data_IF_994551533030
#
_entry.id   IF_994551533030
#
_cell.length_a   1.000
_cell.length_b   1.000
_cell.length_c   1.000
_cell.angle_alpha   90.00
_cell.angle_beta   90.00
_cell.angle_gamma   90.00
#
_symmetry.space_group_name_H-M   'P 1'
#
loop_
_entity.id
_entity.type
_entity.pdbx_description
1 polymer ?
#
# COMPACT_ATOMS: atom_id res chain seq x y z
N UNK A 1 -2.58 -22.24 5.87
CA UNK A 1 -2.88 -20.88 6.57
C UNK A 1 -1.48 -20.04 6.46
N UNK A 2 -0.77 -20.11 7.39
CA UNK A 2 0.62 -19.68 7.34
C UNK A 2 1.29 -19.47 6.12
N UNK A 3 1.34 -20.85 5.17
CA UNK A 3 1.73 -20.87 3.37
C UNK A 3 0.43 -19.61 2.54
N UNK A 4 -0.32 -20.03 2.77
CA UNK A 4 -1.37 -19.16 1.65
C UNK A 4 -1.35 -17.60 2.17
N UNK A 5 -1.17 -17.47 3.41
CA UNK A 5 -0.74 -15.81 3.68
C UNK A 5 0.60 -15.63 3.05
N UNK A 6 1.70 -16.47 2.97
CA UNK A 6 3.03 -16.01 2.45
C UNK A 6 2.76 -16.19 0.89
N UNK A 7 2.09 -17.52 0.21
CA UNK A 7 2.07 -17.52 -1.06
C UNK A 7 1.30 -16.17 -1.48
N UNK A 8 0.33 -15.23 -0.62
CA UNK A 8 -0.77 -14.17 -0.97
C UNK A 8 0.17 -13.23 -0.83
N UNK A 9 1.19 -12.79 -0.15
CA UNK A 9 1.93 -11.59 0.14
C UNK A 9 2.98 -11.50 -1.63
N UNK A 10 3.71 -13.14 -1.47
CA UNK A 10 4.70 -13.23 -2.61
C UNK A 10 3.52 -12.53 -4.04
N UNK A 11 2.50 -13.57 -4.12
CA UNK A 11 1.95 -12.99 -5.31
C UNK A 11 1.28 -11.57 -5.32
N UNK A 12 1.09 -10.37 -4.62
CA UNK A 12 0.92 -9.18 -4.22
C UNK A 12 2.01 -8.04 -4.76
N UNK A 13 3.33 -8.71 -4.22
CA UNK A 13 4.66 -8.07 -4.68
C UNK A 13 4.69 -8.48 -6.37
N UNK A 14 4.86 -9.56 -7.30
CA UNK A 14 4.88 -10.50 -8.14
C UNK A 14 4.25 -9.21 -9.32
N UNK A 15 2.45 -9.32 -8.74
CA UNK A 15 1.44 -8.09 -9.69
C UNK A 15 2.02 -6.88 -9.79
N UNK A 16 2.50 -6.27 -8.41
CA UNK A 16 3.18 -5.13 -8.09
C UNK A 16 4.25 -4.34 -9.57
N UNK A 17 5.01 -5.53 -9.55
CA UNK A 17 6.22 -5.40 -10.42
C UNK A 17 5.90 -5.63 -11.95
N UNK A 18 4.92 -6.46 -12.10
CA UNK A 18 4.57 -7.26 -13.51
C UNK A 18 3.40 -6.08 -13.79
N UNK A 19 2.57 -5.61 -13.19
CA UNK A 19 1.78 -4.18 -13.82
C UNK A 19 1.98 -3.43 -14.76
N UNK A 20 1.31 -3.08 -15.59
CA UNK A 20 1.06 -2.06 -16.35
C UNK A 20 0.56 -0.92 -16.29
N UNK A 21 -0.18 -1.47 -15.89
CA UNK A 21 -1.68 -0.75 -15.96
C UNK A 21 -1.98 0.01 -13.90
N UNK A 22 -2.29 0.70 -13.97
CA UNK A 22 -2.24 1.68 -12.27
C UNK A 22 -2.90 0.95 -11.29
N UNK A 23 -4.31 0.43 -12.09
CA UNK A 23 -4.94 -0.73 -10.87
C UNK A 23 -4.54 -1.50 -10.97
N UNK A 24 -4.13 -2.09 -11.48
CA UNK A 24 -3.38 -3.61 -11.35
C UNK A 24 -2.12 -3.51 -10.24
N UNK A 25 -1.66 -2.53 -10.42
CA UNK A 25 -0.44 -2.39 -9.34
C UNK A 25 -0.78 -1.39 -8.04
N UNK A 26 -2.25 -1.07 -8.34
CA UNK A 26 -2.70 -0.91 -6.81
C UNK A 26 -3.82 -1.76 -6.67
N UNK A 27 -4.13 -3.27 -6.78
CA UNK A 27 -4.60 -4.42 -6.15
C UNK A 27 -3.40 -5.09 -5.63
N UNK A 28 -2.08 -5.29 -6.22
CA UNK A 28 -1.21 -6.17 -6.18
C UNK A 28 -1.09 -5.57 -4.40
N UNK A 29 -0.89 -4.00 -4.55
CA UNK A 29 -0.20 -3.35 -2.91
C UNK A 29 -1.32 -3.70 -1.96
N UNK A 30 -3.00 -3.83 -2.40
CA UNK A 30 -4.05 -4.31 -1.30
C UNK A 30 -3.68 -5.48 -1.05
N UNK A 31 -3.12 -6.28 -1.75
CA UNK A 31 -3.18 -7.66 -1.72
C UNK A 31 -2.36 -8.08 -0.63
N UNK A 32 -1.11 -6.97 -0.49
CA UNK A 32 0.05 -7.03 0.56
C UNK A 32 -0.20 -6.83 1.48
N UNK A 33 -1.27 -5.69 2.05
CA UNK A 33 -1.43 -4.58 3.13
C UNK A 33 -2.51 -6.12 4.01
N UNK A 34 -3.62 -6.75 2.88
CA UNK A 34 -4.61 -8.00 3.62
C UNK A 34 -3.44 -8.76 4.32
N UNK A 35 -2.70 -9.63 3.30
CA UNK A 35 -2.06 -10.57 3.84
C UNK A 35 -1.41 -10.29 5.00
N UNK A 36 -0.24 -9.28 5.61
CA UNK A 36 0.42 -9.20 6.32
C UNK A 36 -0.49 -9.05 7.61
N UNK A 37 -1.61 -8.48 7.91
CA UNK A 37 -2.78 -7.79 9.05
C UNK A 37 -2.82 -9.53 9.92
N UNK A 38 -2.76 -10.68 9.32
CA UNK A 38 -3.33 -12.40 9.85
C UNK A 38 -1.32 -12.30 10.31
N UNK A 39 -0.83 -11.98 10.01
CA UNK A 39 1.21 -12.55 10.01
C UNK A 39 1.15 -11.19 11.69
N UNK A 40 0.58 -10.05 11.77
CA UNK A 40 1.02 -9.38 12.76
C UNK A 40 0.03 -9.63 13.94
N UNK A 41 -1.72 -9.83 13.66
CA UNK A 41 -1.97 -10.52 14.81
C UNK A 41 -1.76 -12.03 15.40
N UNK A 42 -1.01 -12.62 14.90
CA UNK A 42 -0.56 -13.96 15.12
C UNK A 42 -0.63 -14.24 16.57
N UNK A 43 -0.01 -13.18 17.24
CA UNK A 43 -0.27 -13.23 18.58
C UNK A 43 -1.04 -12.52 19.54
N UNK A 44 -1.97 -13.22 20.29
CA UNK A 44 -3.23 -12.85 20.39
C UNK A 44 -2.82 -11.88 22.04
N UNK A 45 -2.20 -11.03 22.15
CA UNK A 45 -1.88 -9.32 22.63
C UNK A 45 -2.56 -8.39 22.38
N UNK A 46 -3.04 -7.48 23.38
CA UNK A 46 -3.61 -6.07 22.79
C UNK A 46 -2.40 -5.30 22.15
N UNK A 47 -1.50 -5.20 22.47
CA UNK A 47 -0.69 -4.35 21.91
C UNK A 47 -0.38 -4.74 20.31
N UNK A 48 -0.54 -6.18 19.81
CA UNK A 48 -0.14 -6.55 18.45
C UNK A 48 -1.55 -6.60 17.77
N UNK A 49 -2.65 -6.18 18.56
CA UNK A 49 -3.90 -5.86 17.62
C UNK A 49 -4.09 -4.69 17.72
N UNK A 50 -3.43 -3.70 18.62
CA UNK A 50 -3.32 -2.18 18.09
C UNK A 50 -2.30 -1.90 16.99
N UNK A 51 -0.63 -2.60 17.05
CA UNK A 51 -0.41 -2.32 15.85
C UNK A 51 -0.72 -2.64 14.80
N UNK A 52 -0.92 -4.19 14.15
CA UNK A 52 -2.24 -4.25 13.53
C UNK A 52 -3.17 -3.36 12.68
N UNK A 53 -4.09 -2.70 13.62
CA UNK A 53 -4.95 -1.78 13.20
C UNK A 53 -4.14 -0.44 12.60
N UNK A 54 -3.35 -0.12 13.48
CA UNK A 54 -2.47 1.18 13.06
C UNK A 54 -2.34 0.57 11.76
N UNK A 55 -1.58 -0.62 11.60
CA UNK A 55 -0.89 -0.47 10.01
C UNK A 55 -2.36 -0.31 9.06
N UNK A 56 -3.11 -1.13 9.66
CA UNK A 56 -3.68 -1.14 8.38
C UNK A 56 -4.86 -0.21 8.05
N UNK A 57 -4.68 1.12 8.80
CA UNK A 57 -5.52 2.45 8.71
C UNK A 57 -4.61 3.19 7.67
N UNK A 58 -3.55 3.28 8.18
CA UNK A 58 -2.55 3.99 7.33
C UNK A 58 -1.95 3.51 5.74
N UNK A 59 -1.93 1.97 5.79
CA UNK A 59 -1.52 1.73 4.76
C UNK A 59 -3.06 1.82 3.64
N UNK A 60 -4.17 1.34 4.45
CA UNK A 60 -5.55 1.74 3.53
C UNK A 60 -5.53 3.77 3.36
N UNK A 61 -4.83 4.12 4.00
CA UNK A 61 -5.12 5.19 3.78
C UNK A 61 -4.19 5.79 2.20
N UNK A 62 -2.86 5.22 2.15
CA UNK A 62 -1.84 5.33 1.32
C UNK A 62 -2.44 4.68 0.36
N UNK A 63 -3.25 3.90 0.39
CA UNK A 63 -3.79 2.98 -0.66
C UNK A 63 -4.67 3.62 -1.85
N UNK A 64 -5.22 4.16 -0.68
CA UNK A 64 -6.87 4.95 -0.99
C UNK A 64 -6.12 6.53 -2.04
N UNK A 65 -5.00 6.66 -1.89
CA UNK A 65 -4.22 8.22 -2.07
C UNK A 65 -3.64 7.53 -3.49
N UNK A 66 -3.28 6.21 -3.87
CA UNK A 66 -2.34 6.04 -5.03
C UNK A 66 -3.79 5.78 -5.82
N UNK A 67 -4.86 5.46 -5.81
CA UNK A 67 -6.00 5.30 -6.17
C UNK A 67 -6.63 6.75 -6.78
N UNK A 68 -6.61 7.56 -5.97
CA UNK A 68 -6.93 8.93 -6.46
C UNK A 68 -5.53 9.48 -6.93
N UNK A 69 -4.19 9.43 -6.93
CA UNK A 69 -3.24 9.79 -8.12
C UNK A 69 -4.23 9.68 -9.43
N UNK A 70 -3.94 8.10 -9.65
CA UNK A 70 -4.49 7.29 -10.64
C UNK A 70 -5.62 7.48 -11.36
N UNK A 71 -6.83 7.85 -10.45
CA UNK A 71 -7.64 8.36 -11.27
C UNK A 71 -7.94 9.87 -11.67
N UNK A 72 -7.04 10.81 -10.67
CA UNK A 72 -6.72 12.29 -11.40
C UNK A 72 -6.14 12.31 -12.59
N UNK A 73 -4.89 11.64 -12.76
CA UNK A 73 -4.13 11.42 -13.81
C UNK A 73 -5.07 10.47 -15.20
N UNK A 74 -5.72 9.63 -15.10
CA UNK A 74 -6.85 8.84 -15.92
C UNK A 74 -7.52 9.79 -16.31
N UNK A 75 -8.14 10.33 -15.31
CA UNK A 75 -8.92 12.10 -15.60
C UNK A 75 -8.65 12.57 -16.91
N UNK A 76 -7.58 13.36 -16.64
CA UNK A 76 -6.71 14.21 -17.21
C UNK A 76 -5.98 13.86 -18.76
N UNK A 77 -5.19 12.48 -18.80
CA UNK A 77 -5.02 11.79 -19.78
C UNK A 77 -5.71 10.66 -20.95
N UNK A 78 -7.02 10.39 -19.98
CA UNK A 78 -7.39 8.91 -21.13
C UNK A 78 -7.10 7.75 -20.45
N UNK A 79 -6.54 7.60 -19.73
CA UNK A 79 -5.08 6.47 -19.66
C UNK A 79 -4.56 6.24 -18.47
N UNK A 80 -4.41 4.89 -17.85
CA UNK A 80 -4.46 4.65 -16.80
C UNK A 80 -2.84 3.35 -17.05
N UNK A 81 -2.02 4.15 -18.00
CA UNK A 81 -0.81 3.43 -18.17
C UNK A 81 0.68 3.93 -17.80
N UNK A 82 0.91 3.18 -16.64
CA UNK A 82 2.42 3.57 -15.58
C UNK A 82 3.18 4.17 -16.58
N UNK A 83 3.64 3.68 -17.66
CA UNK A 83 4.79 3.71 -18.03
C UNK A 83 4.93 5.31 -18.63
N UNK A 84 3.42 6.24 -18.75
CA UNK A 84 3.42 7.59 -19.13
C UNK A 84 3.55 8.41 -18.62
N UNK A 85 3.91 9.58 -18.56
CA UNK A 85 4.65 10.86 -17.76
C UNK A 85 2.85 10.86 -17.01
N UNK A 86 3.00 11.23 -15.77
CA UNK A 86 1.57 11.57 -15.04
C UNK A 86 1.86 13.57 -14.82
N UNK A 87 0.75 13.48 -14.29
CA UNK A 87 0.37 15.12 -14.24
C UNK A 87 1.17 15.72 -13.14
N UNK A 88 2.46 16.80 -13.16
CA UNK A 88 2.98 17.10 -12.05
C UNK A 88 1.97 17.00 -10.54
N UNK A 89 0.61 17.41 -10.59
CA UNK A 89 -0.29 17.08 -9.45
C UNK A 89 -0.26 15.84 -9.22
N UNK A 90 -0.88 14.31 -9.94
CA UNK A 90 -0.75 13.74 -9.99
C UNK A 90 0.64 13.21 -8.93
N UNK A 91 1.55 12.87 -9.53
CA UNK A 91 3.03 12.56 -8.95
C UNK A 91 3.48 13.22 -8.09
N UNK A 92 3.07 14.21 -7.44
CA UNK A 92 3.53 14.88 -5.89
C UNK A 92 2.02 14.05 -5.31
N UNK A 93 1.24 13.64 -5.31
CA UNK A 93 0.21 12.70 -4.56
C UNK A 93 0.80 11.30 -4.86
N UNK A 94 1.38 10.98 -5.64
CA UNK A 94 1.64 9.69 -5.51
C UNK A 94 2.96 9.76 -5.11
N UNK A 95 3.78 10.04 -4.94
CA UNK A 95 4.98 10.65 -4.14
C UNK A 95 4.68 10.57 -2.74
N UNK A 96 3.89 11.49 -2.58
CA UNK A 96 3.39 11.38 -0.67
C UNK A 96 2.67 9.95 -0.52
N UNK A 97 2.13 9.57 -0.96
CA UNK A 97 1.05 8.19 -0.77
C UNK A 97 2.53 7.10 -0.38
N UNK A 98 3.52 6.86 -1.54
CA UNK A 98 4.37 5.74 -1.70
C UNK A 98 5.14 6.58 -0.40
N UNK A 99 5.73 7.90 0.42
CA UNK A 99 6.23 7.87 0.77
C UNK A 99 5.69 7.43 2.47
N UNK A 100 4.38 7.29 2.54
CA UNK A 100 3.47 7.00 3.81
C UNK A 100 3.68 5.51 3.28
N UNK A 101 3.49 4.78 2.24
CA UNK A 101 3.86 3.42 2.50
C UNK A 101 5.21 2.46 2.90
N UNK A 102 6.18 3.63 2.91
CA UNK A 102 7.36 3.26 3.18
C UNK A 102 7.89 3.74 4.54
N UNK A 103 6.87 4.92 5.04
CA UNK A 103 7.55 5.29 6.17
C UNK A 103 8.68 6.03 6.23
N UNK A 104 8.44 6.92 5.04
CA UNK A 104 10.08 8.27 5.26
C UNK A 104 8.94 9.22 5.59
N UNK A 105 9.96 9.99 6.39
CA UNK A 105 9.73 11.54 6.95
C UNK A 105 9.01 11.96 6.00
N UNK A 106 8.36 12.90 6.58
CA UNK A 106 7.67 13.11 7.67
C UNK A 106 6.47 11.88 8.22
N UNK A 107 6.04 10.79 7.22
CA UNK A 107 5.02 10.02 7.51
C UNK A 107 5.36 9.25 8.29
N UNK A 108 6.93 9.02 8.98
CA UNK A 108 7.66 7.52 9.76
C UNK A 108 6.77 7.15 11.04
N UNK A 109 5.43 8.63 11.63
CA UNK A 109 5.53 8.23 12.97
C UNK A 109 5.30 6.50 13.48
N UNK A 110 4.18 5.79 12.10
CA UNK A 110 3.36 4.68 12.53
C UNK A 110 4.52 3.17 12.34
N UNK A 111 5.86 3.75 12.35
CA UNK A 111 7.21 2.72 11.72
C UNK A 111 7.41 2.11 13.33
N UNK A 112 7.60 3.15 14.13
CA UNK A 112 8.24 2.34 15.87
C UNK A 112 7.20 1.87 16.38
N UNK A 113 6.21 2.16 16.28
CA UNK A 113 4.87 1.96 17.04
C UNK A 113 4.65 0.69 16.99
N UNK A 114 4.58 0.56 15.17
CA UNK A 114 4.43 -0.90 14.61
C UNK A 114 4.92 -1.95 14.78
N UNK A 115 6.31 -1.79 15.19
CA UNK A 115 7.65 -2.39 15.29
C UNK A 115 7.81 -2.82 16.37
N UNK A 116 7.19 -2.48 17.59
CA UNK A 116 6.83 -2.54 18.72
C UNK A 116 6.58 -3.47 19.50
N UNK A 117 5.10 -3.40 18.75
CA UNK A 117 3.74 -3.78 19.03
C UNK A 117 3.49 -5.41 18.89
#
# INVERSE_FOLDING_TARGET
ILSLVLSSLATGTIITMSSHHWLMAWMGLEINTLAIIPLMAKKHHPRATEAATKYFLIQAAAAAMILFSSSINAWLTGQWDISQPMNPYSTALLTTALAMKLGLAPLHLWLPEVLQG
#
